data_IF_015917150430
#
_entry.id   IF_015917150430
#
_cell.length_a   1.000
_cell.length_b   1.000
_cell.length_c   1.000
_cell.angle_alpha   90.00
_cell.angle_beta   90.00
_cell.angle_gamma   90.00
#
_symmetry.space_group_name_H-M   'P 1'
#
loop_
_entity.id
_entity.type
_entity.pdbx_description
1 polymer ?
#
# COMPACT_ATOMS: atom_id res chain seq x y z
N UNK A 1 -15.00 1.88 -3.63
CA UNK A 1 -14.74 3.50 -3.79
C UNK A 1 -13.43 3.80 -3.84
N UNK A 2 -12.82 3.71 -4.89
CA UNK A 2 -11.30 4.38 -4.89
C UNK A 2 -11.22 5.89 -4.33
N UNK A 3 -9.97 5.91 -3.73
CA UNK A 3 -9.28 7.39 -3.17
C UNK A 3 -8.79 8.08 -4.15
N UNK A 4 -10.07 8.86 -4.78
CA UNK A 4 -9.32 10.02 -5.37
C UNK A 4 -9.87 10.84 -5.33
N UNK A 5 -8.49 11.12 -4.55
CA UNK A 5 -8.19 12.50 -4.02
C UNK A 5 -7.34 13.75 -4.74
N UNK A 6 -8.41 14.85 -4.98
CA UNK A 6 -7.45 16.01 -5.94
C UNK A 6 -7.52 15.43 -7.31
N UNK A 7 -8.38 14.45 -7.91
CA UNK A 7 -8.82 13.89 -9.29
C UNK A 7 -7.57 12.73 -9.50
N UNK A 8 -6.89 12.62 -8.43
CA UNK A 8 -5.78 11.47 -8.69
C UNK A 8 -5.93 9.89 -7.70
N UNK A 9 -5.40 9.08 -8.15
CA UNK A 9 -4.89 7.88 -7.02
C UNK A 9 -3.61 7.46 -7.22
N UNK A 10 -3.59 6.76 -5.55
CA UNK A 10 -2.23 6.59 -5.21
C UNK A 10 -1.49 5.77 -6.13
N UNK A 11 -2.05 4.56 -7.21
CA UNK A 11 -1.76 4.10 -8.40
C UNK A 11 -1.60 4.65 -9.30
N UNK A 12 -2.13 5.66 -9.43
CA UNK A 12 -1.93 6.52 -10.73
C UNK A 12 -0.25 6.62 -11.07
N UNK A 13 0.25 6.56 -12.20
CA UNK A 13 2.14 6.77 -12.39
C UNK A 13 2.72 7.63 -12.70
N UNK A 14 2.21 8.63 -12.85
CA UNK A 14 2.78 9.92 -13.02
C UNK A 14 3.59 10.48 -11.38
N UNK A 15 4.78 11.60 -12.07
CA UNK A 15 5.20 11.48 -11.14
C UNK A 15 4.81 12.43 -9.80
N UNK A 16 4.31 13.84 -10.10
CA UNK A 16 3.87 14.17 -9.12
C UNK A 16 2.34 14.09 -8.43
N UNK A 17 2.20 12.44 -8.66
CA UNK A 17 0.89 12.09 -7.80
C UNK A 17 0.69 12.31 -6.23
N UNK A 18 1.94 11.57 -5.97
CA UNK A 18 2.35 11.57 -4.40
C UNK A 18 2.19 12.83 -3.50
N UNK A 19 3.01 13.92 -4.56
CA UNK A 19 2.88 15.15 -4.37
C UNK A 19 1.66 16.37 -3.96
N UNK A 20 0.81 15.85 -4.68
CA UNK A 20 -0.38 16.23 -4.73
C UNK A 20 -1.69 16.00 -3.68
N UNK A 21 -1.39 14.52 -3.44
CA UNK A 21 -2.11 13.82 -2.30
C UNK A 21 -1.31 14.45 -1.45
N UNK A 22 -0.16 14.04 -0.90
CA UNK A 22 0.27 14.74 0.22
C UNK A 22 0.12 16.32 0.34
N UNK A 23 0.45 17.02 -0.03
CA UNK A 23 -0.33 18.63 -0.46
C UNK A 23 -1.94 18.68 0.10
N UNK A 24 -2.89 17.63 -0.32
CA UNK A 24 -4.58 17.97 -0.19
C UNK A 24 -4.19 16.97 1.34
N UNK A 25 -3.94 15.85 1.90
CA UNK A 25 -4.02 15.53 2.82
C UNK A 25 -3.67 16.80 3.87
N UNK A 26 -2.06 17.39 3.80
CA UNK A 26 -2.04 18.42 4.77
C UNK A 26 -2.99 19.56 4.62
N UNK A 27 -3.67 19.89 3.76
CA UNK A 27 -5.09 20.93 3.35
C UNK A 27 -6.33 20.37 5.06
N UNK A 28 -6.37 19.03 4.39
CA UNK A 28 -7.32 18.46 5.61
C UNK A 28 -7.14 18.10 6.91
N UNK A 29 -5.66 18.55 7.25
CA UNK A 29 -4.99 18.59 8.43
C UNK A 29 -4.27 17.36 9.50
N UNK A 30 -4.15 17.02 7.88
CA UNK A 30 -3.32 15.36 7.92
C UNK A 30 -1.91 15.53 8.11
N UNK A 31 -0.96 15.41 9.38
CA UNK A 31 0.45 15.25 9.43
C UNK A 31 1.31 14.36 8.59
N UNK A 32 0.86 13.20 8.75
CA UNK A 32 1.49 12.25 7.85
C UNK A 32 0.62 10.84 7.64
N UNK A 33 1.25 10.04 7.03
CA UNK A 33 -0.05 9.39 6.33
C UNK A 33 0.50 8.09 5.67
N UNK A 34 -0.01 6.82 5.48
CA UNK A 34 0.30 5.68 4.85
C UNK A 34 -0.40 5.55 3.44
N UNK A 35 0.13 5.65 2.10
CA UNK A 35 -0.45 6.02 1.06
C UNK A 35 -1.27 4.65 0.89
N UNK A 36 -2.15 3.88 0.82
CA UNK A 36 -2.75 2.60 0.19
C UNK A 36 -2.78 2.04 -1.31
N UNK A 37 -1.84 1.09 -1.22
CA UNK A 37 -2.36 0.21 -2.50
C UNK A 37 -3.85 0.09 -2.76
N UNK A 38 -4.14 -0.40 -4.18
CA UNK A 38 -5.49 -1.32 -3.98
C UNK A 38 -5.18 -2.61 -5.10
N UNK A 39 -5.95 -3.28 -4.79
CA UNK A 39 -5.93 -5.18 -5.24
C UNK A 39 -5.66 -4.44 -7.05
N UNK A 40 -4.69 -4.67 -8.13
CA UNK A 40 -4.40 -4.99 -8.60
C UNK A 40 -3.26 -5.65 -9.62
N UNK A 41 -3.01 -5.91 -10.92
CA UNK A 41 -1.94 -6.70 -11.38
C UNK A 41 -0.46 -6.39 -10.44
N UNK A 42 0.01 -7.74 -10.13
CA UNK A 42 1.06 -8.06 -8.85
C UNK A 42 2.14 -6.68 -9.57
N UNK A 43 2.68 -6.50 -10.50
CA UNK A 43 3.72 -5.54 -11.14
C UNK A 43 3.37 -4.12 -11.45
N UNK A 44 1.77 -3.72 -11.19
CA UNK A 44 1.62 -2.45 -10.82
C UNK A 44 1.63 -2.18 -9.10
N UNK A 45 0.99 -2.81 -8.20
CA UNK A 45 1.49 -3.07 -6.92
C UNK A 45 3.10 -2.72 -6.51
N UNK A 46 4.02 -3.93 -7.34
CA UNK A 46 5.99 -3.60 -7.27
C UNK A 46 5.91 -1.66 -7.93
N UNK A 47 5.35 -1.44 -8.78
CA UNK A 47 5.56 0.16 -9.44
C UNK A 47 4.85 0.98 -8.23
N UNK A 48 3.97 0.52 -7.48
CA UNK A 48 3.38 1.69 -6.69
C UNK A 48 4.32 1.40 -5.02
N UNK A 49 4.41 0.21 -5.07
CA UNK A 49 5.42 0.05 -3.90
C UNK A 49 6.60 0.91 -4.05
N UNK A 50 7.44 0.98 -4.77
CA UNK A 50 8.53 1.87 -5.02
C UNK A 50 8.38 3.15 -5.32
N UNK A 51 7.58 3.55 -5.55
CA UNK A 51 6.97 5.03 -5.82
C UNK A 51 7.26 5.79 -4.81
N UNK A 52 6.26 4.67 -3.68
CA UNK A 52 5.84 4.98 -2.56
C UNK A 52 7.28 5.10 -1.48
N UNK A 53 8.32 3.87 -1.22
CA UNK A 53 9.20 3.52 -1.04
C UNK A 53 10.28 4.98 -1.31
N UNK A 54 10.37 5.90 -2.74
CA UNK A 54 11.62 6.70 -2.59
C UNK A 54 10.98 7.63 -2.46
N UNK A 55 9.51 8.25 -2.10
CA UNK A 55 8.80 9.90 -1.73
C UNK A 55 8.98 9.51 -0.43
N UNK A 56 8.91 8.02 0.07
CA UNK A 56 8.68 8.04 1.71
C UNK A 56 10.23 8.34 2.27
N UNK A 57 11.61 7.85 1.31
CA UNK A 57 12.70 8.73 1.52
C UNK A 57 12.95 9.58 1.08
N UNK A 58 13.26 10.31 0.17
CA UNK A 58 13.29 11.55 -0.05
C UNK A 58 12.59 12.80 0.65
N UNK A 59 11.34 12.85 1.00
CA UNK A 59 10.47 13.23 1.64
C UNK A 59 10.18 14.28 0.62
N UNK A 60 9.26 15.22 1.05
CA UNK A 60 8.40 16.41 -0.37
C UNK A 60 7.59 17.27 0.38
N UNK A 61 6.94 18.09 -0.30
CA UNK A 61 5.52 19.18 0.40
C UNK A 61 4.56 18.22 0.68
N UNK A 62 4.00 19.10 1.66
CA UNK A 62 2.50 18.11 2.29
C UNK A 62 2.67 17.17 3.47
N UNK A 63 1.56 16.43 3.58
CA UNK A 63 1.68 15.53 4.60
C UNK A 63 2.97 13.98 4.40
N UNK A 64 3.58 14.19 5.81
CA UNK A 64 4.58 13.06 5.53
C UNK A 64 4.03 11.78 5.48
N UNK A 65 4.64 11.21 3.91
CA UNK A 65 4.23 9.57 3.87
C UNK A 65 5.46 8.68 4.86
N UNK A 66 4.69 7.78 5.24
CA UNK A 66 5.67 6.85 6.78
C UNK A 66 6.14 5.97 5.85
N UNK A 67 5.46 5.48 4.66
CA UNK A 67 5.62 4.03 4.20
C UNK A 67 4.28 3.54 3.70
N UNK A 68 4.19 2.51 2.96
CA UNK A 68 3.43 2.29 2.24
C UNK A 68 1.90 1.24 3.14
N UNK A 69 0.84 1.08 2.81
CA UNK A 69 0.00 0.19 3.01
C UNK A 69 -0.84 -0.80 1.92
N UNK A 70 -0.80 -1.96 2.10
CA UNK A 70 -0.86 -2.80 1.10
C UNK A 70 -2.79 -3.17 0.99
N UNK A 71 -3.29 -2.75 0.43
CA UNK A 71 -4.62 -3.57 0.85
C UNK A 71 -5.26 -4.25 -0.56
N UNK A 72 -4.85 -5.38 -0.34
CA UNK A 72 -5.14 -6.25 -1.37
C UNK A 72 -3.62 -7.15 -1.68
N UNK A 73 -3.64 -8.31 -2.43
CA UNK A 73 -4.74 -9.02 -3.11
C UNK A 73 -4.94 -9.92 -2.39
N UNK A 74 -4.65 -9.88 -0.73
CA UNK A 74 -5.14 -10.91 0.12
C UNK A 74 -6.35 -11.32 0.30
N UNK A 75 -7.25 -11.05 -0.68
CA UNK A 75 -8.68 -11.34 0.35
C UNK A 75 -9.18 -12.56 0.01
N UNK A 76 -10.27 -12.54 0.28
CA UNK A 76 -11.66 -13.86 0.54
C UNK A 76 -12.93 -13.25 -1.14
N UNK A 77 -13.47 -14.05 -1.85
CA UNK A 77 -14.52 -13.91 -2.17
C UNK A 77 -16.10 -13.16 -1.59
N UNK A 78 -15.62 -13.79 -0.35
CA UNK A 78 -16.64 -13.47 0.62
C UNK A 78 -16.59 -12.38 1.39
N UNK A 79 -15.37 -11.64 1.29
CA UNK A 79 -14.70 -10.25 1.98
C UNK A 79 -14.34 -9.61 0.98
N UNK A 80 -14.81 -9.48 -0.38
CA UNK A 80 -14.35 -8.86 -1.44
C UNK A 80 -13.87 -7.12 -1.64
N UNK A 81 -15.25 -6.84 -0.81
CA UNK A 81 -15.85 -5.25 -1.01
C UNK A 81 -15.89 -4.82 -2.12
N UNK A 82 -15.08 -3.72 -2.76
CA UNK A 82 -15.01 -3.30 -3.77
C UNK A 82 -13.93 -4.06 -5.08
N UNK A 83 -13.30 -4.52 -4.00
CA UNK A 83 -11.96 -5.71 -5.00
C UNK A 83 -12.16 -6.37 -6.35
N UNK A 84 -11.68 -6.88 -7.03
CA UNK A 84 -11.99 -7.54 -8.37
C UNK A 84 -11.53 -9.11 -7.90
N UNK A 85 -12.24 -9.38 -7.62
CA UNK A 85 -12.15 -11.18 -7.50
C UNK A 85 -11.14 -12.19 -8.07
N UNK A 86 -11.27 -11.91 -9.70
CA UNK A 86 -10.34 -12.31 -10.48
C UNK A 86 -8.81 -11.65 -10.19
N UNK A 87 -8.37 -10.99 -9.28
CA UNK A 87 -7.29 -9.97 -8.90
C UNK A 87 -6.93 -10.99 -7.63
N UNK A 88 -7.30 -11.97 -6.90
CA UNK A 88 -7.03 -12.34 -5.57
C UNK A 88 -6.07 -13.33 -5.44
N UNK A 89 -5.02 -13.16 -4.83
CA UNK A 89 -4.10 -14.36 -4.72
C UNK A 89 -3.60 -14.64 -3.72
N UNK A 90 -3.37 -16.09 -3.53
CA UNK A 90 -3.37 -16.94 -2.30
C UNK A 90 -1.88 -16.10 -1.60
N UNK A 91 -1.99 -16.02 -0.35
CA UNK A 91 -0.72 -15.35 0.60
C UNK A 91 0.31 -16.43 0.34
N UNK A 92 1.57 -16.45 0.06
CA UNK A 92 2.86 -16.96 -0.49
C UNK A 92 4.07 -16.44 -0.02
N UNK A 93 4.38 -16.53 1.29
CA UNK A 93 5.76 -16.17 2.34
C UNK A 93 6.60 -15.20 1.66
N UNK A 94 6.96 -16.24 0.23
CA UNK A 94 7.98 -15.35 -0.97
C UNK A 94 7.23 -14.02 -1.73
N UNK A 95 6.39 -14.31 -1.68
CA UNK A 95 5.47 -13.26 -2.55
C UNK A 95 5.54 -11.93 -1.33
N UNK A 96 5.09 -12.30 -0.41
CA UNK A 96 5.30 -11.06 0.99
C UNK A 96 6.93 -10.69 1.39
N UNK A 97 7.71 -11.42 0.91
CA UNK A 97 9.41 -11.34 1.09
C UNK A 97 9.62 -10.21 -0.19
N UNK A 98 8.89 -10.39 -1.06
CA UNK A 98 9.37 -9.93 -2.51
C UNK A 98 8.72 -8.32 -2.32
N UNK A 99 7.12 -8.31 -2.18
CA UNK A 99 6.36 -6.99 -1.66
C UNK A 99 7.62 -6.66 -1.12
N UNK A 100 8.24 -6.42 0.59
CA UNK A 100 8.92 -6.17 1.31
C UNK A 100 10.06 -5.82 0.93
N UNK A 101 10.77 -6.88 -0.02
CA UNK A 101 12.19 -6.08 -0.80
C UNK A 101 11.42 -4.92 -1.74
N UNK A 102 10.87 -4.73 -2.50
CA UNK A 102 10.51 -3.85 -3.68
C UNK A 102 10.18 -2.73 -2.98
N UNK A 103 9.54 -2.98 -1.60
CA UNK A 103 9.28 -1.57 -0.97
C UNK A 103 10.28 -0.44 -0.17
N UNK A 104 11.49 -1.58 -0.45
CA UNK A 104 12.63 -1.10 0.28
C UNK A 104 12.39 -1.09 1.83
N UNK A 105 11.73 -2.07 2.38
CA UNK A 105 11.34 -2.03 3.54
C UNK A 105 10.24 -0.53 4.36
N UNK A 106 9.90 -0.25 3.44
CA UNK A 106 8.54 1.08 3.95
C UNK A 106 7.33 0.66 3.81
N UNK A 107 7.06 -0.79 3.48
CA UNK A 107 6.01 -1.34 3.36
C UNK A 107 5.73 -1.77 5.00
N UNK A 108 4.24 -1.01 5.35
CA UNK A 108 4.04 -0.74 7.10
C UNK A 108 2.74 -1.86 7.23
N UNK A 109 2.31 -1.98 6.77
CA UNK A 109 1.15 -2.62 7.05
C UNK A 109 0.27 -4.18 5.46
N UNK A 110 0.20 -4.80 5.62
CA UNK A 110 -0.55 -5.64 4.99
C UNK A 110 -1.76 -5.83 4.98
N UNK A 111 -3.33 -5.70 4.45
CA UNK A 111 -4.35 -6.21 4.93
C UNK A 111 -4.72 -7.71 4.14
N UNK A 112 -4.97 -8.49 4.72
CA UNK A 112 -5.12 -10.02 4.66
C UNK A 112 -6.24 -10.27 5.19
N UNK A 113 -7.60 -11.26 4.31
CA UNK A 113 -7.92 -11.58 4.87
C UNK A 113 -7.85 -13.26 6.52
N UNK A 114 -8.29 -12.99 7.34
CA UNK A 114 -7.71 -13.95 8.47
C UNK A 114 -8.02 -15.09 8.23
N UNK A 115 -8.93 -15.56 6.89
CA UNK A 115 -9.39 -17.23 6.92
C UNK A 115 -8.21 -17.87 6.28
N UNK A 116 -7.29 -17.24 5.59
CA UNK A 116 -6.35 -17.81 4.50
C UNK A 116 -5.43 -18.47 5.39
N UNK A 117 -4.42 -19.63 4.87
CA UNK A 117 -3.61 -20.63 4.87
C UNK A 117 -2.34 -19.81 5.06
N UNK A 118 -1.42 -19.62 6.37
CA UNK A 118 -0.60 -18.80 6.13
C UNK A 118 -0.29 -18.35 7.27
N UNK A 119 -1.29 -17.33 7.85
CA UNK A 119 -1.62 -16.41 8.85
C UNK A 119 -0.60 -16.84 10.16
N UNK A 120 -0.22 -17.95 10.83
CA UNK A 120 0.50 -18.64 11.76
C UNK A 120 1.42 -18.05 11.93
N UNK A 121 2.43 -17.12 11.30
CA UNK A 121 3.26 -15.92 11.67
C UNK A 121 2.70 -14.75 11.45
N UNK A 122 1.99 -14.24 12.81
CA UNK A 122 1.35 -12.17 12.99
C UNK A 122 3.13 -12.21 13.10
N UNK A 123 3.61 -11.56 11.75
CA UNK A 123 5.21 -10.87 11.93
C UNK A 123 4.54 -9.45 11.29
N UNK A 124 3.52 -9.21 10.86
CA UNK A 124 3.27 -8.04 9.47
C UNK A 124 2.83 -6.74 10.58
N UNK A 125 2.49 -6.64 11.29
CA UNK A 125 2.89 -5.01 12.42
C UNK A 125 4.39 -5.55 12.19
N UNK A 126 5.17 -4.57 10.97
CA UNK A 126 6.61 -4.77 10.87
C UNK A 126 6.97 -3.60 12.43
N UNK A 127 7.20 -4.20 13.43
CA UNK A 127 7.96 -3.60 14.48
C UNK A 127 8.91 -3.93 14.30
N UNK A 128 9.95 -3.22 13.37
CA UNK A 128 11.55 -3.08 13.67
C UNK A 128 11.29 -1.84 15.01
N UNK A 129 11.67 -2.61 15.79
CA UNK A 129 12.50 -1.62 17.18
C UNK A 129 13.36 -0.62 16.66
N UNK A 130 13.21 0.53 17.79
CA UNK A 130 14.67 1.65 18.00
C UNK A 130 14.83 2.47 16.78
#
# INVERSE_FOLDING_TARGET
MYTVVAGVDVMDDAPDVLDKLAMHKAREGVGSWLPTTVTTPLNTIHAALKRIAQRCQRGGPGAQVLGSYLEGPYFTPQNKGAHPPELFRELEIAELDQLIAVSQHTLRVVALAPEKKGHCRPSAILNSKT
#
